data_IF_077044925243
#
_entry.id   IF_077044925243
#
_cell.length_a   1.000
_cell.length_b   1.000
_cell.length_c   1.000
_cell.angle_alpha   90.00
_cell.angle_beta   90.00
_cell.angle_gamma   90.00
#
_symmetry.space_group_name_H-M   'P 1'
#
loop_
_entity.id
_entity.type
_entity.pdbx_description
1 polymer ?
#
# COMPACT_ATOMS: atom_id res chain seq x y z
N UNK A 1 -64.49 -35.50 -46.32
CA UNK A 1 -63.71 -34.54 -45.72
C UNK A 1 -62.83 -34.01 -44.71
N UNK A 2 -61.63 -35.04 -44.76
CA UNK A 2 -60.35 -35.20 -43.95
C UNK A 2 -60.03 -33.82 -43.22
N UNK A 3 -59.78 -33.53 -41.67
CA UNK A 3 -59.35 -32.30 -41.27
C UNK A 3 -57.61 -33.22 -40.92
N UNK A 4 -56.52 -32.31 -41.64
CA UNK A 4 -55.16 -32.16 -41.27
C UNK A 4 -55.20 -32.08 -39.86
N UNK A 5 -54.77 -32.07 -39.17
CA UNK A 5 -54.12 -31.61 -37.67
C UNK A 5 -52.43 -31.31 -38.06
N UNK A 6 -52.18 -29.97 -38.38
CA UNK A 6 -50.15 -30.13 -38.02
C UNK A 6 -49.78 -29.71 -36.85
N UNK A 7 -48.98 -30.62 -36.57
CA UNK A 7 -48.87 -30.06 -34.83
C UNK A 7 -47.23 -29.74 -35.09
N UNK A 8 -46.89 -28.60 -34.90
CA UNK A 8 -45.25 -27.71 -35.00
C UNK A 8 -45.48 -27.88 -34.06
N UNK A 9 -43.95 -28.81 -34.11
CA UNK A 9 -43.01 -29.24 -32.69
C UNK A 9 -41.79 -27.86 -32.78
N UNK A 10 -42.34 -26.93 -31.62
CA UNK A 10 -41.20 -26.42 -31.62
C UNK A 10 -40.00 -26.32 -30.65
N UNK A 11 -39.09 -26.61 -31.04
CA UNK A 11 -37.63 -27.38 -30.59
C UNK A 11 -37.26 -26.08 -29.46
N UNK A 12 -37.13 -25.90 -28.54
CA UNK A 12 -36.20 -25.16 -27.98
C UNK A 12 -34.68 -25.58 -27.24
N UNK A 13 -33.95 -25.35 -28.56
CA UNK A 13 -32.22 -25.27 -28.51
C UNK A 13 -32.08 -24.32 -27.26
N UNK A 14 -32.05 -24.65 -25.88
CA UNK A 14 -31.21 -24.46 -24.70
C UNK A 14 -29.76 -24.32 -24.88
N UNK A 15 -29.46 -23.58 -25.43
CA UNK A 15 -27.73 -22.83 -25.77
C UNK A 15 -27.28 -22.43 -24.56
N UNK A 16 -26.66 -23.72 -23.97
CA UNK A 16 -25.79 -23.45 -22.27
C UNK A 16 -24.72 -22.51 -23.22
N UNK A 17 -24.93 -21.32 -22.68
CA UNK A 17 -23.57 -20.28 -22.93
C UNK A 17 -22.22 -20.72 -21.36
N UNK A 18 -21.68 -22.03 -21.89
CA UNK A 18 -20.37 -22.24 -20.60
C UNK A 18 -19.59 -20.53 -20.40
N UNK A 19 -19.60 -19.88 -19.90
CA UNK A 19 -18.70 -18.99 -19.83
C UNK A 19 -17.62 -19.58 -18.96
N UNK A 20 -16.81 -19.88 -19.70
CA UNK A 20 -15.28 -20.33 -19.63
C UNK A 20 -14.63 -19.54 -18.46
N UNK A 21 -14.67 -19.88 -16.91
CA UNK A 21 -14.01 -19.45 -16.01
C UNK A 21 -12.76 -18.73 -16.02
N UNK A 22 -12.12 -18.05 -15.95
CA UNK A 22 -11.27 -17.33 -16.46
C UNK A 22 -10.60 -17.85 -15.60
N UNK A 23 -9.23 -18.73 -15.69
CA UNK A 23 -8.30 -18.91 -15.00
C UNK A 23 -7.69 -17.91 -14.25
N UNK A 24 -7.32 -18.20 -12.98
CA UNK A 24 -6.57 -16.92 -12.33
C UNK A 24 -5.01 -16.63 -12.97
N UNK A 25 -4.55 -15.64 -13.22
CA UNK A 25 -3.50 -15.67 -13.64
C UNK A 25 -2.16 -15.82 -12.67
N UNK A 26 -2.41 -15.87 -11.52
CA UNK A 26 -1.40 -16.25 -10.60
C UNK A 26 -1.79 -17.30 -9.37
N UNK A 27 -1.27 -18.25 -8.98
CA UNK A 27 -1.59 -19.28 -8.07
C UNK A 27 -1.63 -18.88 -6.95
N UNK A 28 -2.68 -17.80 -6.38
CA UNK A 28 -2.33 -17.36 -4.92
C UNK A 28 -1.90 -18.22 -3.62
N UNK A 29 -2.47 -19.62 -3.78
CA UNK A 29 -1.97 -20.75 -3.03
C UNK A 29 -0.61 -20.58 -3.05
N UNK A 30 0.10 -20.90 -3.92
CA UNK A 30 1.50 -20.90 -4.03
C UNK A 30 2.06 -19.89 -3.66
N UNK A 31 1.96 -18.84 -3.98
CA UNK A 31 2.73 -17.63 -3.47
C UNK A 31 2.31 -17.18 -1.96
N UNK A 32 1.26 -17.91 -1.41
CA UNK A 32 1.42 -17.81 0.19
C UNK A 32 2.00 -18.59 0.66
N UNK A 33 2.06 -20.17 -0.04
CA UNK A 33 3.24 -20.77 0.64
C UNK A 33 4.55 -20.78 0.27
N UNK A 34 4.85 -20.23 -0.41
CA UNK A 34 6.45 -19.56 -0.57
C UNK A 34 6.63 -18.14 0.20
N UNK A 35 5.53 -17.50 0.65
CA UNK A 35 5.87 -16.26 1.40
C UNK A 35 5.88 -17.10 2.89
N UNK A 36 5.01 -17.75 3.43
CA UNK A 36 5.32 -18.53 4.63
C UNK A 36 6.42 -19.07 4.77
N UNK A 37 7.35 -19.85 3.89
CA UNK A 37 8.44 -20.57 3.84
C UNK A 37 9.32 -19.19 4.13
N UNK A 38 9.32 -18.73 3.36
CA UNK A 38 10.23 -16.73 3.96
C UNK A 38 10.15 -16.43 5.04
N UNK A 39 9.07 -16.37 5.22
CA UNK A 39 8.25 -16.10 6.81
C UNK A 39 8.50 -16.38 8.21
N UNK A 40 9.06 -17.97 7.73
CA UNK A 40 9.57 -18.82 8.87
C UNK A 40 11.11 -18.68 8.77
N UNK A 41 11.44 -18.85 7.97
CA UNK A 41 13.00 -18.80 8.24
C UNK A 41 13.44 -17.32 8.77
N UNK A 42 12.44 -16.21 8.65
CA UNK A 42 13.17 -14.65 9.00
C UNK A 42 12.79 -14.84 10.51
N UNK A 43 11.19 -15.22 10.74
CA UNK A 43 11.38 -15.74 12.19
C UNK A 43 12.13 -16.40 13.09
N UNK A 44 12.62 -17.48 12.31
CA UNK A 44 14.05 -18.25 13.16
C UNK A 44 15.03 -17.57 13.25
N UNK A 45 15.43 -16.62 12.03
CA UNK A 45 16.79 -15.22 12.21
C UNK A 45 16.40 -14.34 13.22
N UNK A 46 14.86 -14.08 14.00
CA UNK A 46 14.54 -12.77 14.57
C UNK A 46 13.81 -13.24 15.68
N UNK A 47 14.72 -13.41 16.73
CA UNK A 47 14.30 -14.06 18.55
C UNK A 47 13.74 -12.41 18.56
N UNK A 48 14.82 -11.78 18.81
CA UNK A 48 14.65 -10.80 19.59
C UNK A 48 13.50 -9.45 18.96
N UNK A 49 12.74 -9.24 19.69
CA UNK A 49 11.72 -8.29 18.92
C UNK A 49 12.11 -6.53 19.07
N UNK A 50 12.67 -6.44 19.78
CA UNK A 50 13.40 -5.15 19.57
C UNK A 50 14.29 -4.42 18.32
N UNK A 51 14.61 -5.50 17.91
CA UNK A 51 15.51 -5.50 16.12
C UNK A 51 14.29 -6.19 14.93
N UNK A 52 13.94 -4.41 14.14
CA UNK A 52 12.95 -5.21 13.37
C UNK A 52 13.78 -5.00 11.87
N UNK A 53 13.20 -6.11 11.36
CA UNK A 53 13.53 -6.67 9.61
C UNK A 53 12.98 -5.44 8.83
N UNK A 54 14.06 -5.20 8.30
CA UNK A 54 13.91 -3.35 7.28
C UNK A 54 14.00 -4.13 6.07
N UNK A 55 15.87 -4.34 5.84
CA UNK A 55 16.16 -4.40 4.08
C UNK A 55 17.67 -5.26 4.18
N UNK A 56 18.27 -5.49 3.40
CA UNK A 56 19.36 -6.09 3.37
C UNK A 56 20.54 -4.44 3.11
N UNK A 57 21.64 -4.83 3.87
CA UNK A 57 23.01 -4.13 3.75
C UNK A 57 23.48 -4.28 2.39
N UNK A 58 24.26 -3.16 1.72
CA UNK A 58 25.02 -3.81 0.50
C UNK A 58 25.96 -4.77 1.26
N UNK A 59 26.25 -5.28 2.01
CA UNK A 59 27.36 -6.39 2.53
C UNK A 59 26.92 -7.87 2.23
N UNK A 60 24.83 -7.67 2.06
CA UNK A 60 24.66 -8.89 2.24
C UNK A 60 23.75 -8.94 3.95
N UNK A 61 24.09 -8.56 4.48
CA UNK A 61 23.40 -8.45 5.51
C UNK A 61 22.30 -8.46 6.33
N UNK A 62 21.69 -8.64 6.83
CA UNK A 62 20.35 -8.01 7.20
C UNK A 62 20.41 -6.51 8.01
N UNK A 63 20.15 -5.23 7.42
CA UNK A 63 19.59 -4.09 8.08
C UNK A 63 18.33 -4.37 8.58
N UNK A 64 18.28 -4.09 10.22
CA UNK A 64 17.54 -4.52 11.25
C UNK A 64 17.59 -2.57 12.32
N UNK A 65 16.52 -2.39 12.12
CA UNK A 65 15.88 -1.34 12.41
C UNK A 65 15.21 -0.93 13.91
N UNK A 66 14.87 -0.43 15.02
CA UNK A 66 14.27 -0.06 16.15
C UNK A 66 13.06 0.18 15.93
N UNK A 67 12.18 -0.27 17.20
CA UNK A 67 10.16 -0.07 16.76
C UNK A 67 10.37 1.80 16.35
N UNK A 68 10.90 2.67 16.67
CA UNK A 68 10.87 3.85 16.61
C UNK A 68 11.13 4.15 14.79
N UNK A 69 11.41 3.70 13.95
CA UNK A 69 12.01 3.56 12.56
C UNK A 69 10.27 2.89 11.71
N UNK A 70 9.93 4.24 11.10
CA UNK A 70 8.85 4.02 10.54
C UNK A 70 8.38 2.59 10.01
N UNK A 71 9.06 2.08 9.04
CA UNK A 71 8.70 0.39 8.72
C UNK A 71 8.44 -0.64 9.84
N UNK A 72 8.73 -0.19 11.05
CA UNK A 72 8.46 -0.93 12.18
C UNK A 72 7.42 -2.30 12.13
N UNK A 73 5.81 -1.33 11.82
CA UNK A 73 4.96 -2.10 11.64
C UNK A 73 4.61 -3.10 10.46
N UNK A 74 5.50 -2.87 9.67
CA UNK A 74 5.23 -3.83 8.75
C UNK A 74 5.24 -5.56 8.60
N UNK A 75 6.43 -5.64 9.26
CA UNK A 75 6.53 -7.31 9.85
C UNK A 75 5.62 -7.72 10.35
N UNK A 76 5.22 -7.16 11.34
CA UNK A 76 3.58 -7.63 12.21
C UNK A 76 2.36 -7.57 11.35
N UNK A 77 2.04 -6.49 10.55
CA UNK A 77 1.37 -6.66 9.35
C UNK A 77 1.31 -7.52 8.57
N UNK A 78 2.57 -8.32 7.93
CA UNK A 78 2.59 -9.32 7.15
C UNK A 78 2.11 -10.55 7.85
N UNK A 79 2.78 -11.02 8.69
CA UNK A 79 2.41 -11.61 9.65
C UNK A 79 0.82 -11.85 9.67
N UNK A 80 -0.32 -10.92 10.09
CA UNK A 80 -1.37 -10.92 9.96
C UNK A 80 -2.11 -11.34 8.75
N UNK A 81 -0.87 -10.60 7.28
CA UNK A 81 -1.80 -11.35 6.21
C UNK A 81 -1.52 -12.82 6.39
N UNK A 82 -0.38 -13.05 6.37
CA UNK A 82 -0.50 -14.76 6.50
C UNK A 82 -1.01 -15.78 7.49
N UNK A 83 -1.87 -14.84 8.21
CA UNK A 83 -2.53 -15.93 8.94
C UNK A 83 -4.07 -15.40 8.77
N UNK A 84 -4.42 -14.21 8.02
CA UNK A 84 -5.26 -14.10 6.95
C UNK A 84 -5.74 -15.54 6.22
N UNK A 85 -4.71 -15.32 5.52
CA UNK A 85 -4.67 -16.32 4.33
C UNK A 85 -4.93 -17.71 4.77
N UNK A 86 -3.86 -18.03 5.91
CA UNK A 86 -3.81 -19.50 5.99
C UNK A 86 -4.99 -20.00 7.83
N UNK A 87 -5.33 -19.19 8.05
CA UNK A 87 -5.84 -19.49 9.56
C UNK A 87 -5.22 -20.43 10.60
N UNK A 88 -3.92 -20.48 10.19
CA UNK A 88 -2.81 -21.09 10.98
C UNK A 88 -2.48 -20.26 12.49
N UNK A 89 -3.06 -20.42 13.89
CA UNK A 89 -2.41 -19.88 15.08
C UNK A 89 -0.99 -19.72 15.01
N UNK A 90 0.01 -20.53 14.04
CA UNK A 90 1.56 -20.03 14.36
C UNK A 90 1.47 -18.43 14.33
N UNK A 91 0.80 -17.97 12.91
CA UNK A 91 0.87 -17.08 12.39
C UNK A 91 0.38 -15.70 12.84
N UNK A 92 -0.41 -16.45 14.09
CA UNK A 92 -1.26 -15.01 14.88
C UNK A 92 -0.61 -15.02 16.23
N UNK A 93 -0.07 -15.85 16.60
CA UNK A 93 1.04 -15.57 17.91
C UNK A 93 2.23 -14.75 17.49
N UNK A 94 2.35 -15.47 16.31
CA UNK A 94 3.64 -14.67 15.81
C UNK A 94 3.37 -12.58 15.68
N UNK A 95 2.08 -12.98 14.91
CA UNK A 95 1.65 -11.42 14.77
C UNK A 95 1.70 -10.44 15.90
N UNK A 96 0.85 -10.92 16.57
CA UNK A 96 0.38 -10.58 18.04
C UNK A 96 1.87 -10.15 18.91
N UNK A 97 2.67 -11.26 18.87
CA UNK A 97 4.20 -10.92 19.44
C UNK A 97 4.89 -9.53 18.90
N UNK A 98 5.12 -9.59 17.31
CA UNK A 98 5.77 -8.40 16.74
C UNK A 98 4.78 -7.15 16.81
N UNK A 99 3.53 -7.33 16.97
CA UNK A 99 2.42 -6.19 17.15
C UNK A 99 2.59 -5.13 18.18
N UNK A 100 3.08 -6.36 19.59
CA UNK A 100 3.19 -5.61 21.00
C UNK A 100 4.58 -5.23 21.06
N UNK A 101 5.46 -5.43 20.08
CA UNK A 101 6.72 -5.28 20.39
C UNK A 101 6.84 -3.40 20.01
N UNK A 102 5.88 -2.93 18.93
CA UNK A 102 5.76 -1.43 18.61
C UNK A 102 4.69 -0.93 19.93
N UNK A 103 4.20 -1.44 20.15
CA UNK A 103 2.94 -0.68 21.16
C UNK A 103 3.49 0.49 21.74
N UNK A 104 5.04 1.05 22.02
CA UNK A 104 5.28 1.90 22.92
C UNK A 104 5.54 3.14 21.47
N UNK A 105 5.81 3.05 20.52
CA UNK A 105 5.42 4.22 19.68
C UNK A 105 3.51 4.57 19.72
N UNK A 106 2.63 4.18 20.50
CA UNK A 106 1.60 5.17 20.42
C UNK A 106 1.91 6.36 21.22
N UNK A 107 2.91 6.38 21.93
CA UNK A 107 3.62 7.48 22.89
C UNK A 107 4.22 8.67 21.79
N UNK A 108 5.11 8.09 20.60
CA UNK A 108 5.67 9.18 19.81
C UNK A 108 5.00 10.04 19.06
N UNK A 109 5.16 11.12 19.19
CA UNK A 109 4.77 12.49 18.54
C UNK A 109 6.11 13.26 17.88
N UNK A 110 6.91 12.28 17.35
CA UNK A 110 8.14 12.72 16.57
C UNK A 110 8.00 12.54 15.01
N UNK A 111 7.05 11.96 14.48
CA UNK A 111 6.65 11.16 13.35
C UNK A 111 5.28 11.22 13.06
N UNK A 112 5.17 11.30 11.58
CA UNK A 112 4.10 11.39 10.58
C UNK A 112 3.70 9.81 10.85
N UNK A 113 4.58 8.86 10.70
CA UNK A 113 4.74 7.66 10.13
C UNK A 113 3.59 6.44 11.11
N UNK A 114 3.17 7.21 12.03
CA UNK A 114 2.23 6.57 13.09
C UNK A 114 1.28 5.61 12.82
N UNK A 115 0.61 5.77 11.41
CA UNK A 115 0.29 4.71 10.52
C UNK A 115 0.55 3.60 9.73
N UNK A 116 2.04 3.87 9.80
CA UNK A 116 2.59 2.89 9.32
C UNK A 116 3.52 2.01 10.36
N UNK A 117 3.60 2.77 11.43
CA UNK A 117 4.11 1.48 12.62
C UNK A 117 3.16 0.96 13.43
N UNK A 118 1.55 1.92 13.69
CA UNK A 118 1.35 0.99 14.52
C UNK A 118 -0.53 0.86 13.70
N UNK A 119 -1.09 1.07 13.01
CA UNK A 119 -1.89 0.84 12.03
C UNK A 119 -1.79 -0.48 11.26
N UNK A 120 -0.82 -0.42 10.63
CA UNK A 120 -0.73 -2.03 9.60
C UNK A 120 -0.55 -3.30 10.76
N UNK A 121 0.42 -2.97 12.13
CA UNK A 121 0.20 -4.25 12.44
C UNK A 121 -1.35 -4.41 13.49
N UNK A 122 -1.53 -3.62 14.55
CA UNK A 122 -2.40 -3.36 15.20
C UNK A 122 -4.26 -3.32 14.40
N UNK A 123 -3.75 -2.37 13.49
CA UNK A 123 -5.20 -2.15 12.53
C UNK A 123 -5.91 -3.60 12.01
N UNK A 124 -4.76 -4.29 11.71
CA UNK A 124 -4.74 -5.91 10.82
C UNK A 124 -5.13 -6.80 12.27
N UNK A 125 -4.65 -6.74 13.44
CA UNK A 125 -4.60 -7.78 14.36
C UNK A 125 -6.11 -7.59 15.01
N UNK A 126 -6.27 -6.22 15.12
CA UNK A 126 -7.76 -5.70 15.66
C UNK A 126 -9.31 -6.26 14.29
N UNK A 127 -9.03 -6.11 13.17
CA UNK A 127 -9.69 -6.32 12.17
C UNK A 127 -10.33 -8.01 12.35
N UNK A 128 -9.02 -8.76 12.24
CA UNK A 128 -9.10 -10.19 12.47
C UNK A 128 -9.51 -10.89 13.24
N UNK A 129 -9.49 -10.40 14.87
CA UNK A 129 -9.16 -11.03 15.70
C UNK A 129 -10.43 -10.49 17.03
N UNK A 130 -10.91 -8.80 16.93
CA UNK A 130 -11.31 -8.27 17.71
C UNK A 130 -11.08 -7.95 19.17
N UNK A 131 -9.53 -8.52 19.45
CA UNK A 131 -8.90 -8.22 20.53
C UNK A 131 -8.99 -6.97 20.92
N UNK A 132 -9.22 -6.72 22.09
CA UNK A 132 -9.91 -5.25 23.07
C UNK A 132 -8.52 -4.96 23.57
N UNK A 133 -7.01 -5.72 23.84
CA UNK A 133 -5.78 -5.24 23.71
C UNK A 133 -5.69 -4.58 22.52
N UNK A 134 -5.73 -3.81 21.44
CA UNK A 134 -5.42 -3.32 20.33
C UNK A 134 -5.88 -1.93 20.72
N UNK A 135 -6.98 -1.66 21.10
CA UNK A 135 -7.68 -0.51 21.19
C UNK A 135 -7.28 0.69 21.81
N UNK A 136 -6.63 0.35 22.85
CA UNK A 136 -5.78 1.68 24.32
C UNK A 136 -4.31 2.14 23.14
N UNK A 137 -3.62 1.14 22.87
CA UNK A 137 -2.33 1.04 22.00
C UNK A 137 -2.70 2.10 20.87
N UNK A 138 -3.49 1.57 20.09
CA UNK A 138 -4.32 2.67 19.17
C UNK A 138 -5.17 3.94 19.04
N UNK A 139 -5.73 3.92 19.90
CA UNK A 139 -6.63 5.05 20.14
C UNK A 139 -5.40 6.21 21.31
N UNK A 140 -4.25 5.76 21.38
CA UNK A 140 -3.24 6.82 22.20
C UNK A 140 -2.44 6.91 21.24
N UNK A 141 -1.99 5.79 20.08
CA UNK A 141 -1.54 6.77 18.58
C UNK A 141 -1.75 7.51 17.94
N UNK A 142 -3.24 7.23 17.89
CA UNK A 142 -4.30 8.20 17.02
C UNK A 142 -3.65 9.66 17.49
N UNK A 143 -4.16 9.33 18.82
CA UNK A 143 -4.09 11.07 19.77
C UNK A 143 -2.38 11.55 19.52
N UNK A 144 -0.99 10.90 19.51
CA UNK A 144 -0.05 11.23 19.22
C UNK A 144 0.12 11.32 18.08
N UNK A 145 -0.43 10.80 17.00
CA UNK A 145 -0.53 11.32 15.59
C UNK A 145 -1.08 12.69 15.10
N UNK A 146 -2.10 13.13 15.86
CA UNK A 146 -3.15 14.24 15.64
C UNK A 146 -2.06 15.53 16.58
N UNK A 147 -1.38 15.53 17.22
CA UNK A 147 -0.71 16.27 17.78
C UNK A 147 0.37 17.33 16.63
N UNK A 148 1.11 16.27 15.43
CA UNK A 148 1.42 17.03 14.45
C UNK A 148 0.28 17.38 13.35
N UNK A 149 -0.43 17.49 13.49
CA UNK A 149 -1.30 18.62 13.01
C UNK A 149 -1.74 19.92 13.60
N UNK A 150 -1.50 21.01 12.91
CA UNK A 150 -1.25 22.34 12.97
C UNK A 150 -2.39 23.36 12.56
N UNK A 151 -3.52 23.48 13.05
CA UNK A 151 -4.92 24.46 12.35
C UNK A 151 -4.21 25.35 11.45
N UNK A 152 -3.20 26.04 11.97
CA UNK A 152 -2.58 27.34 11.43
C UNK A 152 -2.03 26.95 9.92
N UNK A 153 -2.06 25.51 9.43
CA UNK A 153 -1.41 25.26 8.50
C UNK A 153 -2.16 24.03 7.68
N UNK A 154 -2.90 23.78 8.25
CA UNK A 154 -4.18 22.77 7.90
C UNK A 154 -3.45 21.52 7.56
N UNK A 155 -2.51 21.05 8.43
CA UNK A 155 -1.71 20.07 7.73
C UNK A 155 -1.31 18.90 8.59
N UNK A 156 -0.59 17.86 8.68
CA UNK A 156 0.00 16.94 9.69
C UNK A 156 1.47 17.07 9.18
N UNK A 157 2.65 18.27 10.03
CA UNK A 157 3.39 17.98 9.42
C UNK A 157 4.25 16.61 9.50
N UNK A 158 5.44 16.59 8.56
CA UNK A 158 5.94 15.12 8.48
C UNK A 158 7.54 15.08 9.28
N UNK A 159 8.36 15.79 9.29
CA UNK A 159 9.59 15.75 9.72
C UNK A 159 9.56 16.89 11.01
N UNK A 160 10.66 16.59 11.82
CA UNK A 160 11.49 18.04 12.43
C UNK A 160 12.76 18.42 12.19
N UNK A 161 13.19 17.57 10.70
CA UNK A 161 14.59 17.73 10.62
C UNK A 161 14.69 19.17 9.54
N UNK A 162 15.63 20.14 9.39
CA UNK A 162 15.30 21.42 8.27
C UNK A 162 15.51 20.82 7.28
N UNK A 163 14.80 20.51 6.60
CA UNK A 163 14.50 20.70 4.99
C UNK A 163 13.67 21.74 4.75
N UNK A 164 12.53 22.38 5.61
CA UNK A 164 12.24 23.64 5.60
C UNK A 164 10.87 23.52 6.76
N UNK A 165 10.60 25.07 7.39
CA UNK A 165 9.90 25.49 8.53
C UNK A 165 8.93 24.05 9.31
N UNK A 166 7.92 23.70 7.86
CA UNK A 166 6.76 22.91 7.86
C UNK A 166 6.55 22.34 6.26
N UNK A 167 7.71 21.20 6.44
CA UNK A 167 7.54 20.28 5.97
C UNK A 167 5.88 19.14 5.46
N UNK A 168 5.15 18.44 4.48
CA UNK A 168 4.90 18.02 4.28
C UNK A 168 4.82 16.96 3.23
N UNK A 169 4.97 15.45 3.50
CA UNK A 169 4.85 14.24 2.23
C UNK A 169 4.10 13.88 1.99
N UNK A 170 4.21 13.26 0.65
CA UNK A 170 2.87 13.08 0.32
C UNK A 170 2.59 11.52 0.95
N UNK A 171 3.37 10.84 1.09
CA UNK A 171 3.42 9.62 2.17
C UNK A 171 2.80 9.98 3.39
N UNK A 172 2.17 11.15 3.80
CA UNK A 172 1.42 11.36 5.09
C UNK A 172 -0.06 10.82 4.97
N UNK A 173 -0.72 10.69 3.48
CA UNK A 173 -1.45 10.48 3.27
C UNK A 173 -2.13 9.09 3.02
N UNK A 174 -0.98 8.30 3.78
CA UNK A 174 -1.50 6.70 4.22
C UNK A 174 -1.66 6.46 5.76
N UNK A 175 -1.16 7.71 6.52
CA UNK A 175 -1.33 7.58 7.95
C UNK A 175 -2.91 8.42 8.70
N UNK A 176 -3.98 8.77 7.32
CA UNK A 176 -4.58 8.95 7.50
C UNK A 176 -6.30 7.62 7.56
N UNK A 177 -5.67 6.51 7.22
CA UNK A 177 -6.63 5.71 7.50
C UNK A 177 -7.19 5.73 9.11
N UNK A 178 -5.48 5.67 9.38
CA UNK A 178 -5.57 5.27 11.06
C UNK A 178 -6.65 6.61 11.31
N UNK A 179 -6.58 7.33 11.14
CA UNK A 179 -7.32 8.50 11.67
C UNK A 179 -8.89 8.21 11.44
N UNK A 180 -9.63 7.93 10.32
CA UNK A 180 -10.61 7.39 10.35
C UNK A 180 -11.43 6.16 11.17
N UNK A 181 -10.46 5.37 10.94
CA UNK A 181 -10.21 4.32 12.45
C UNK A 181 -10.27 4.73 13.71
N UNK A 182 -9.66 5.69 14.20
CA UNK A 182 -9.95 5.90 15.64
C UNK A 182 -10.99 7.37 15.62
N UNK A 183 -11.71 7.91 14.70
CA UNK A 183 -12.88 8.36 14.87
C UNK A 183 -14.23 7.41 14.80
N UNK A 184 -14.25 6.48 14.05
CA UNK A 184 -14.87 5.81 14.43
C UNK A 184 -15.01 4.81 15.50
N UNK A 185 -14.21 4.76 16.13
CA UNK A 185 -13.61 3.78 17.53
C UNK A 185 -14.02 4.59 18.85
N UNK A 186 -13.60 5.84 18.61
CA UNK A 186 -13.92 6.64 19.83
C UNK A 186 -15.15 7.92 19.75
N UNK A 187 -15.41 7.82 18.32
CA UNK A 187 -16.75 8.73 18.11
C UNK A 187 -16.12 10.06 18.21
N UNK A 188 -14.82 10.50 18.26
CA UNK A 188 -14.36 11.81 18.12
C UNK A 188 -14.48 12.25 16.78
N UNK A 189 -14.75 13.54 16.45
CA UNK A 189 -15.04 13.74 15.28
C UNK A 189 -13.35 14.91 14.51
N UNK A 190 -13.09 14.94 15.67
CA UNK A 190 -11.41 15.75 15.17
C UNK A 190 -10.41 14.57 14.48
N UNK A 191 -10.17 13.56 14.49
CA UNK A 191 -9.88 12.57 14.02
C UNK A 191 -10.32 12.93 12.77
N UNK A 192 -11.34 12.74 12.30
CA UNK A 192 -12.34 13.02 10.89
C UNK A 192 -11.53 14.13 10.11
N UNK A 193 -11.73 15.38 10.83
CA UNK A 193 -11.29 16.60 10.72
C UNK A 193 -10.05 16.52 10.31
N UNK A 194 -8.91 16.30 11.03
CA UNK A 194 -7.69 16.26 10.75
C UNK A 194 -7.60 15.58 9.44
N UNK A 195 -8.01 14.55 8.95
CA UNK A 195 -8.04 13.60 7.62
C UNK A 195 -8.18 14.40 6.65
N UNK A 196 -9.53 15.05 6.94
CA UNK A 196 -10.66 15.29 5.52
C UNK A 196 -9.53 17.27 5.18
N UNK A 197 -8.70 17.68 6.14
CA UNK A 197 -8.66 19.23 6.22
C UNK A 197 -7.20 18.94 5.41
N UNK A 198 -6.48 17.44 5.78
CA UNK A 198 -4.78 17.21 5.22
C UNK A 198 -5.58 16.92 4.14
N UNK A 199 -6.02 16.49 3.87
CA UNK A 199 -5.86 15.42 2.26
C UNK A 199 -6.71 16.57 1.38
N UNK A 200 -7.76 17.43 1.44
CA UNK A 200 -8.13 18.77 1.12
C UNK A 200 -6.46 19.51 0.16
N UNK A 201 -6.02 20.07 1.30
CA UNK A 201 -4.88 21.06 1.33
C UNK A 201 -3.58 19.79 0.55
N UNK A 202 -3.48 18.39 0.80
CA UNK A 202 -2.80 17.61 -0.46
C UNK A 202 -2.76 17.81 -1.47
N UNK A 203 -4.44 17.69 -1.70
CA UNK A 203 -5.02 17.93 -2.98
C UNK A 203 -4.72 19.02 -3.50
N UNK A 204 -4.62 20.09 -3.19
CA UNK A 204 -5.12 21.40 -3.70
C UNK A 204 -3.24 21.92 -4.04
N UNK A 205 -1.90 21.31 -3.23
CA UNK A 205 -1.08 21.90 -3.41
C UNK A 205 0.41 20.69 -3.60
N UNK A 206 0.18 19.24 -3.47
CA UNK A 206 0.79 18.33 -3.96
C UNK A 206 1.05 17.93 -5.41
N UNK A 207 -0.03 18.41 -5.88
CA UNK A 207 0.18 17.70 -7.60
C UNK A 207 0.31 18.78 -9.12
N UNK A 208 1.11 18.06 -9.59
CA UNK A 208 1.03 18.66 -11.00
C UNK A 208 -0.62 18.95 -12.06
N UNK A 209 -0.12 19.12 -13.32
CA UNK A 209 -1.81 18.98 -13.86
C UNK A 209 -1.65 17.98 -14.45
N UNK A 210 -0.78 17.21 -14.76
CA UNK A 210 -1.03 15.88 -14.87
C UNK A 210 -1.35 14.58 -13.95
N UNK A 211 -1.43 15.48 -12.95
CA UNK A 211 -1.46 14.46 -11.45
C UNK A 211 -0.38 13.48 -10.88
N UNK A 212 1.06 14.11 -11.55
CA UNK A 212 2.18 13.87 -10.87
C UNK A 212 2.18 14.43 -9.52
N UNK A 213 2.56 13.60 -8.73
CA UNK A 213 2.85 14.31 -7.45
C UNK A 213 4.41 15.02 -6.96
N UNK A 214 4.25 15.83 -5.85
CA UNK A 214 5.77 16.46 -5.48
C UNK A 214 5.80 15.42 -4.26
N UNK A 215 7.64 15.69 -4.19
CA UNK A 215 7.27 14.71 -2.67
C UNK A 215 7.14 15.06 -1.32
N UNK A 216 7.93 16.59 -1.50
CA UNK A 216 7.38 17.64 -0.04
C UNK A 216 6.96 18.60 -0.64
N UNK A 217 6.42 19.21 -0.20
CA UNK A 217 5.98 20.59 -0.01
C UNK A 217 5.86 21.39 1.40
N UNK A 218 6.60 22.20 1.47
CA UNK A 218 6.53 23.50 1.90
C UNK A 218 5.98 24.30 2.16
N UNK A 219 5.33 24.53 3.33
CA UNK A 219 4.54 25.74 3.87
C UNK A 219 5.00 26.44 4.93
N UNK A 220 4.08 28.01 4.50
CA UNK A 220 3.80 28.63 5.66
C UNK A 220 2.58 28.54 6.39
N UNK A 221 2.24 29.38 7.27
CA UNK A 221 1.23 29.78 8.09
C UNK A 221 -0.21 29.94 6.60
N UNK A 222 -1.43 29.65 6.59
CA UNK A 222 -2.32 29.39 5.89
C UNK A 222 -2.44 28.97 5.23
N UNK A 223 -1.82 27.42 4.93
CA UNK A 223 -1.39 26.76 4.27
C UNK A 223 -0.99 27.25 2.85
N UNK A 224 -0.02 28.39 2.77
CA UNK A 224 0.88 28.92 1.33
C UNK A 224 2.01 28.21 1.52
N UNK A 225 2.15 27.65 0.30
CA UNK A 225 3.46 26.95 -0.13
C UNK A 225 4.28 27.97 -0.48
N UNK A 226 5.56 27.58 -0.09
CA UNK A 226 7.03 28.37 0.03
C UNK A 226 7.64 27.33 -1.03
N UNK A 227 7.82 26.11 -1.02
CA UNK A 227 8.51 25.04 -2.14
C UNK A 227 8.24 24.07 -2.37
N UNK A 228 8.45 23.22 -3.20
CA UNK A 228 7.91 21.99 -3.67
C UNK A 228 9.18 21.57 -4.26
N UNK A 229 9.33 20.21 -3.79
CA UNK A 229 10.67 19.62 -3.88
C UNK A 229 11.11 17.96 -4.00
N UNK A 230 12.00 17.77 -4.02
CA UNK A 230 12.07 15.97 -3.78
C UNK A 230 12.87 15.84 -2.46
N UNK A 231 12.55 14.43 -2.19
CA UNK A 231 13.70 13.85 -0.63
C UNK A 231 14.47 12.44 -1.44
N UNK A 232 13.52 11.87 -2.11
CA UNK A 232 13.76 10.54 -2.62
C UNK A 232 13.72 10.28 -4.33
N UNK A 233 13.35 11.59 -4.94
CA UNK A 233 13.02 10.98 -6.04
C UNK A 233 14.49 12.25 -6.81
N UNK A 234 13.91 11.97 -8.19
CA UNK A 234 15.73 11.90 -8.86
C UNK A 234 15.58 13.81 -8.95
N UNK A 235 14.79 14.01 -8.96
CA UNK A 235 14.83 16.06 -9.47
C UNK A 235 13.60 16.58 -8.85
N UNK A 236 13.48 17.68 -8.07
CA UNK A 236 11.95 18.54 -8.07
C UNK A 236 11.45 18.41 -8.66
N UNK A 237 11.37 18.62 -10.05
CA UNK A 237 10.58 18.10 -11.09
C UNK A 237 10.08 16.77 -11.89
N UNK A 238 10.70 15.64 -10.68
CA UNK A 238 10.39 14.43 -10.86
C UNK A 238 9.25 13.62 -10.23
N UNK A 239 9.07 12.73 -11.22
CA UNK A 239 7.71 11.68 -10.57
C UNK A 239 8.28 10.33 -9.44
N UNK A 240 8.77 10.59 -8.29
CA UNK A 240 9.48 9.56 -7.87
C UNK A 240 8.12 8.52 -7.51
N UNK A 241 8.34 7.36 -7.94
CA UNK A 241 7.32 6.21 -8.21
C UNK A 241 6.73 5.77 -7.15
N UNK A 242 7.67 5.90 -5.76
CA UNK A 242 6.97 5.34 -4.72
C UNK A 242 5.54 6.69 -4.05
N UNK A 243 6.09 7.81 -4.29
CA UNK A 243 5.61 8.75 -3.75
C UNK A 243 4.11 8.83 -5.19
N UNK A 244 4.09 8.54 -6.31
CA UNK A 244 2.92 7.69 -6.93
C UNK A 244 1.94 7.27 -6.47
N UNK A 245 2.75 5.86 -5.84
CA UNK A 245 1.91 4.66 -5.07
C UNK A 245 1.16 5.01 -3.82
N UNK A 246 2.06 6.44 -3.47
CA UNK A 246 1.41 7.00 -1.80
C UNK A 246 0.39 7.26 -2.08
N UNK A 247 0.33 8.48 -2.88
CA UNK A 247 -0.79 9.55 -4.11
C UNK A 247 -1.76 8.87 -3.84
N UNK A 248 -2.02 7.21 -5.15
CA UNK A 248 -2.73 6.18 -5.49
C UNK A 248 -3.79 5.60 -4.01
N UNK A 249 -3.13 5.20 -3.63
CA UNK A 249 -3.19 4.32 -2.35
C UNK A 249 -4.05 5.34 -1.24
N UNK A 250 -3.36 6.39 -0.92
CA UNK A 250 -3.67 7.44 -0.23
C UNK A 250 -5.74 8.12 -0.32
N UNK A 251 -5.46 8.75 -1.88
CA UNK A 251 -7.12 9.34 -2.37
C UNK A 251 -7.89 7.90 -2.76
N UNK A 252 -7.41 6.86 -3.01
CA UNK A 252 -8.71 5.31 -2.97
C UNK A 252 -9.07 5.26 -1.85
N UNK A 253 -7.78 5.15 -0.95
CA UNK A 253 -8.40 4.91 0.90
C UNK A 253 -9.34 6.72 0.68
N UNK A 254 -9.13 7.57 0.95
CA UNK A 254 -9.73 8.72 0.76
C UNK A 254 -11.38 8.35 0.49
N UNK A 255 -11.35 8.13 -1.03
CA UNK A 255 -12.95 7.49 -1.15
C UNK A 255 -13.43 6.56 -0.77
N UNK A 256 -12.96 5.38 -0.33
CA UNK A 256 -13.19 4.66 0.39
C UNK A 256 -13.87 4.80 1.83
N UNK A 257 -13.73 6.00 2.52
CA UNK A 257 -13.72 6.70 3.76
C UNK A 257 -15.03 7.55 3.69
N UNK A 258 -14.84 8.64 2.70
CA UNK A 258 -15.65 9.48 2.72
C UNK A 258 -16.86 9.36 1.09
N UNK A 259 -17.01 8.63 0.65
CA UNK A 259 -17.78 8.59 -0.86
C UNK A 259 -17.51 9.88 -1.42
N UNK A 260 -16.51 10.98 -1.23
CA UNK A 260 -17.00 12.22 -1.80
C UNK A 260 -16.01 11.80 -3.06
N UNK A 261 -16.38 12.26 -4.35
CA UNK A 261 -16.46 12.08 -5.72
C UNK A 261 -15.07 12.65 -6.07
N UNK A 262 -14.40 13.74 -5.39
CA UNK A 262 -12.87 14.23 -5.59
C UNK A 262 -11.88 14.11 -5.06
N UNK A 263 -11.96 12.86 -4.27
CA UNK A 263 -10.88 12.17 -4.31
C UNK A 263 -11.05 10.74 -5.31
N UNK A 264 -12.08 10.12 -5.60
CA UNK A 264 -12.43 9.50 -6.93
C UNK A 264 -11.41 10.13 -8.22
N UNK A 265 -11.85 11.00 -7.72
CA UNK A 265 -11.27 11.83 -9.54
C UNK A 265 -9.91 11.82 -9.31
N UNK A 266 -9.10 12.34 -8.28
CA UNK A 266 -7.91 12.62 -7.95
C UNK A 266 -7.41 11.18 -8.13
N UNK A 267 -7.65 9.68 -7.58
CA UNK A 267 -7.27 8.63 -7.73
C UNK A 267 -7.26 8.21 -9.09
N UNK A 268 -8.53 8.40 -9.90
CA UNK A 268 -7.99 7.47 -10.89
C UNK A 268 -7.24 9.11 -11.78
N UNK A 269 -7.20 10.12 -12.11
CA UNK A 269 -6.64 10.93 -12.72
C UNK A 269 -4.38 10.62 -12.12
N UNK A 270 -4.44 10.05 -10.78
CA UNK A 270 -3.12 9.68 -11.00
C UNK A 270 -2.45 8.01 -10.96
N UNK A 271 -3.92 6.95 -11.26
CA UNK A 271 -4.09 5.87 -11.84
C UNK A 271 -3.89 5.95 -13.53
N UNK A 272 -4.18 7.31 -14.16
CA UNK A 272 -3.97 7.14 -15.34
C UNK A 272 -2.50 8.12 -15.71
N UNK A 273 -2.23 8.82 -14.78
CA UNK A 273 -0.55 9.24 -15.44
C UNK A 273 0.45 7.92 -14.67
N UNK A 274 0.12 7.12 -14.34
CA UNK A 274 0.92 5.58 -13.86
C UNK A 274 0.62 5.05 -14.87
N UNK A 275 -0.25 4.23 -15.53
CA UNK A 275 -0.34 3.96 -16.47
C UNK A 275 -0.26 4.05 -17.48
N UNK A 276 -0.27 5.64 -18.32
CA UNK A 276 0.35 5.34 -19.63
C UNK A 276 1.50 6.00 -19.64
N UNK A 277 1.95 6.13 -18.32
CA UNK A 277 3.64 7.01 -18.39
C UNK A 277 4.64 6.06 -19.11
N UNK A 278 5.33 6.82 -20.06
CA UNK A 278 5.85 6.37 -21.40
C UNK A 278 7.29 5.88 -21.23
N UNK A 279 7.93 6.04 -19.73
CA UNK A 279 8.44 5.25 -18.76
C UNK A 279 8.64 4.31 -18.33
N UNK A 280 6.71 3.94 -17.97
CA UNK A 280 6.60 2.56 -17.29
C UNK A 280 6.89 1.24 -18.18
N UNK A 281 8.16 0.44 -17.27
CA UNK A 281 8.47 -1.09 -17.76
C UNK A 281 6.97 -1.96 -18.95
N UNK A 282 7.48 -2.55 -19.44
CA UNK A 282 6.44 -3.72 -20.21
C UNK A 282 5.40 -4.48 -19.11
N UNK A 283 6.60 -4.77 -18.11
CA UNK A 283 6.35 -5.61 -17.00
C UNK A 283 5.44 -4.81 -15.60
N UNK A 284 5.41 -3.70 -16.07
CA UNK A 284 4.47 -2.76 -14.84
C UNK A 284 4.64 -2.41 -13.52
N UNK A 285 6.24 -3.05 -13.49
CA UNK A 285 6.99 -2.36 -12.14
C UNK A 285 7.94 -1.42 -12.60
N UNK A 286 7.77 0.07 -12.11
CA UNK A 286 8.66 0.82 -12.00
C UNK A 286 9.92 0.82 -12.07
N UNK A 287 10.36 1.93 -12.67
CA UNK A 287 11.83 2.30 -12.59
C UNK A 287 11.54 3.13 -10.72
N UNK A 288 12.84 3.42 -9.60
CA UNK A 288 12.30 3.97 -8.59
C UNK A 288 12.08 5.90 -8.72
N UNK A 289 11.91 6.12 -10.05
CA UNK A 289 11.58 7.42 -10.20
C UNK A 289 10.85 7.51 -11.81
N UNK A 290 10.07 8.10 -12.17
CA UNK A 290 9.54 7.96 -13.71
C UNK A 290 10.39 8.64 -14.75
N UNK A 291 11.21 9.75 -14.10
CA UNK A 291 12.08 10.95 -15.28
C UNK A 291 13.41 10.41 -14.28
N UNK A 292 13.91 9.14 -13.98
CA UNK A 292 15.21 8.84 -13.75
C UNK A 292 15.94 8.89 -14.70
N UNK A 293 17.36 9.37 -14.55
CA UNK A 293 18.24 9.79 -15.75
C UNK A 293 18.68 8.72 -16.92
N UNK A 294 18.86 7.59 -16.31
CA UNK A 294 19.42 6.46 -16.88
C UNK A 294 18.60 5.91 -17.54
N UNK A 295 17.14 5.44 -17.60
CA UNK A 295 16.21 4.87 -18.26
C UNK A 295 16.63 4.30 -19.60
N UNK A 296 16.82 2.85 -20.33
CA UNK A 296 16.02 2.05 -19.37
C UNK A 296 16.96 1.56 -18.16
N UNK A 297 18.30 2.24 -18.05
CA UNK A 297 19.32 1.16 -17.16
C UNK A 297 19.49 1.88 -15.45
N UNK A 298 17.97 1.87 -15.20
CA UNK A 298 18.16 2.18 -13.69
C UNK A 298 17.31 0.88 -12.77
N UNK A 299 17.30 0.96 -11.97
CA UNK A 299 16.52 0.25 -10.64
C UNK A 299 15.35 0.56 -10.91
N UNK A 300 14.75 -0.91 -10.88
CA UNK A 300 13.04 -0.85 -10.24
C UNK A 300 12.92 -0.61 -9.15
N UNK A 301 11.88 -0.39 -8.76
CA UNK A 301 11.07 -0.66 -7.09
C UNK A 301 9.88 -1.92 -7.05
N UNK A 302 10.17 -2.79 -6.76
CA UNK A 302 8.78 -3.34 -6.26
C UNK A 302 7.80 -3.05 -5.61
N UNK A 303 8.67 -2.39 -4.86
CA UNK A 303 7.44 -1.40 -3.37
C UNK A 303 6.71 -0.68 -3.72
N UNK A 304 7.08 0.09 -5.19
CA UNK A 304 5.95 0.93 -6.02
C UNK A 304 5.14 -0.08 -6.29
N UNK A 305 5.50 -1.10 -7.35
CA UNK A 305 4.45 -1.65 -8.36
C UNK A 305 3.76 -2.72 -6.78
N UNK A 306 4.05 -3.27 -6.15
CA UNK A 306 3.00 -3.79 -5.16
C UNK A 306 1.88 -2.93 -4.58
N UNK A 307 2.43 -1.96 -4.17
CA UNK A 307 1.79 -0.64 -4.07
C UNK A 307 0.47 -0.37 -5.25
N UNK A 308 1.03 -0.14 -6.65
CA UNK A 308 -0.10 -0.07 -7.26
C UNK A 308 -1.11 -1.31 -7.81
N UNK A 309 -0.72 -2.31 -7.76
CA UNK A 309 -0.84 -3.76 -7.80
C UNK A 309 -2.56 -3.50 -6.36
N UNK A 310 -2.05 -3.37 -4.91
CA UNK A 310 -3.32 -3.19 -4.06
C UNK A 310 -3.83 -2.09 -4.20
N UNK A 311 -3.68 -0.80 -4.60
CA UNK A 311 -4.23 0.58 -4.73
C UNK A 311 -5.16 0.45 -5.81
N UNK A 312 -4.88 -0.25 -7.01
CA UNK A 312 -5.69 -0.69 -8.19
C UNK A 312 -6.53 -1.36 -8.30
N UNK A 313 -6.47 -2.76 -7.36
CA UNK A 313 -7.68 -3.68 -7.35
C UNK A 313 -8.68 -3.08 -6.37
N UNK A 314 -8.56 -2.48 -5.48
CA UNK A 314 -9.17 -1.75 -4.58
C UNK A 314 -10.05 -0.51 -5.53
N UNK A 315 -9.12 0.58 -6.44
CA UNK A 315 -10.22 1.13 -6.93
C UNK A 315 -10.51 0.80 -8.29
N UNK A 316 -10.21 -0.71 -8.67
CA UNK A 316 -11.61 -1.24 -9.98
C UNK A 316 -12.96 -1.83 -9.07
N UNK A 317 -12.69 -1.35 -7.55
CA UNK A 317 -14.55 -1.62 -7.28
C UNK A 317 -14.76 -0.33 -7.33
N UNK A 318 -14.50 0.88 -7.45
CA UNK A 318 -15.13 2.47 -7.29
C UNK A 318 -15.31 3.20 -8.44
N UNK A 319 -14.59 2.23 -9.68
CA UNK A 319 -14.18 3.25 -11.03
C UNK A 319 -15.15 2.12 -12.47
N UNK A 320 -16.44 2.52 -12.33
CA UNK A 320 -17.44 1.10 -12.81
C UNK A 320 -16.64 1.63 -14.40
N UNK A 321 -16.39 2.87 -15.18
CA UNK A 321 -15.43 2.63 -16.43
C UNK A 321 -14.02 2.08 -16.71
N UNK A 322 -13.64 2.18 -15.46
CA UNK A 322 -12.06 1.80 -15.44
C UNK A 322 -12.09 0.65 -15.07
N UNK A 323 -12.71 0.08 -14.44
CA UNK A 323 -12.64 -1.39 -13.37
C UNK A 323 -12.21 -2.73 -14.49
N UNK A 324 -12.00 -2.94 -15.49
CA UNK A 324 -11.36 -4.00 -15.87
C UNK A 324 -9.88 -3.46 -16.44
N UNK A 325 -9.66 -2.04 -16.89
CA UNK A 325 -8.28 -1.52 -16.90
C UNK A 325 -7.70 -1.71 -15.67
N UNK A 326 -8.36 -1.54 -14.85
CA UNK A 326 -7.48 -1.41 -13.35
C UNK A 326 -6.79 -2.42 -12.37
N UNK A 327 -7.95 -3.40 -12.88
CA UNK A 327 -8.06 -4.58 -12.75
C UNK A 327 -6.95 -5.46 -13.21
N UNK A 328 -6.94 -5.81 -14.91
CA UNK A 328 -5.46 -5.92 -15.52
C UNK A 328 -4.83 -5.29 -15.16
N UNK A 329 -4.40 -3.88 -15.42
CA UNK A 329 -2.72 -3.96 -14.94
C UNK A 329 -2.65 -4.32 -13.69
N UNK A 330 -3.03 -3.90 -12.49
CA UNK A 330 -2.81 -4.78 -11.20
C UNK A 330 -2.40 -6.36 -11.38
N UNK A 331 -3.34 -7.06 -11.96
CA UNK A 331 -3.43 -8.26 -12.76
C UNK A 331 -1.76 -8.78 -13.03
N UNK A 332 -1.26 -7.60 -14.15
CA UNK A 332 0.20 -7.80 -14.94
C UNK A 332 1.11 -7.39 -13.43
N UNK A 333 0.70 -5.97 -12.95
CA UNK A 333 1.95 -6.10 -12.07
C UNK A 333 2.27 -7.50 -11.14
N UNK A 334 0.86 -7.72 -10.23
CA UNK A 334 1.25 -8.86 -9.55
C UNK A 334 1.54 -9.95 -9.96
N UNK A 335 1.25 -10.41 -11.17
CA UNK A 335 2.13 -11.54 -12.04
C UNK A 335 3.39 -11.44 -12.33
N UNK A 336 3.69 -10.01 -12.72
CA UNK A 336 5.17 -9.77 -12.55
C UNK A 336 6.18 -9.53 -11.31
N UNK A 337 5.31 -9.18 -10.32
CA UNK A 337 6.01 -9.56 -9.05
C UNK A 337 6.52 -10.74 -8.44
N UNK A 338 5.50 -12.24 -9.29
CA UNK A 338 4.74 -12.92 -8.40
C UNK A 338 6.09 -14.27 -9.27
N UNK A 339 6.72 -13.60 -10.45
CA UNK A 339 8.31 -13.89 -11.15
C UNK A 339 9.18 -14.13 -10.59
N UNK A 340 9.86 -14.85 -10.89
CA UNK A 340 11.41 -15.29 -10.65
C UNK A 340 12.05 -13.68 -10.79
N UNK A 341 12.11 -13.28 -11.61
CA UNK A 341 12.47 -11.17 -11.71
C UNK A 341 12.26 -10.65 -10.39
N UNK A 342 11.17 -10.99 -9.89
CA UNK A 342 11.13 -10.06 -8.49
C UNK A 342 10.88 -10.94 -7.13
N UNK A 343 10.27 -12.59 -7.23
CA UNK A 343 10.31 -13.27 -6.20
C UNK A 343 11.95 -13.67 -5.86
N UNK A 344 11.81 -14.20 -4.33
CA UNK A 344 13.34 -14.45 -4.16
C UNK A 344 13.09 -15.94 -3.70
N UNK A 345 13.78 -16.76 -4.10
CA UNK A 345 13.93 -18.61 -3.98
C UNK A 345 14.00 -18.63 -2.54
N UNK A 346 13.43 -19.22 -2.04
CA UNK A 346 13.11 -19.48 -0.29
C UNK A 346 14.63 -20.09 0.04
N UNK A 347 14.49 -19.32 1.27
CA UNK A 347 15.52 -19.12 1.99
C UNK A 347 17.20 -18.37 1.25
N UNK A 348 16.75 -17.43 0.33
CA UNK A 348 17.48 -16.62 0.15
C UNK A 348 17.02 -15.25 0.45
N UNK A 349 17.59 -13.93 0.02
CA UNK A 349 17.25 -12.61 -0.05
C UNK A 349 17.13 -12.62 1.62
N UNK A 350 17.98 -13.15 2.87
CA UNK A 350 17.64 -12.73 3.64
C UNK A 350 15.88 -12.82 4.35
N UNK A 351 15.13 -13.83 3.87
CA UNK A 351 14.30 -14.43 3.75
C UNK A 351 12.80 -13.08 3.48
N UNK A 352 13.22 -12.31 3.13
CA UNK A 352 12.38 -10.97 2.44
C UNK A 352 11.63 -12.01 0.77
N UNK A 353 10.43 -11.68 0.68
CA UNK A 353 9.45 -12.32 -0.18
C UNK A 353 10.44 -11.42 -1.65
N UNK A 354 9.97 -10.41 -1.83
CA UNK A 354 10.45 -9.85 -3.03
C UNK A 354 11.65 -9.34 -3.39
N UNK A 355 12.57 -8.98 -4.16
CA UNK A 355 13.87 -8.45 -4.46
C UNK A 355 13.62 -7.23 -5.26
N UNK A 356 14.66 -6.31 -5.61
CA UNK A 356 14.85 -4.82 -6.21
C UNK A 356 13.85 -4.16 -6.02
N UNK A 357 13.67 -3.55 -4.37
CA UNK A 357 13.06 -2.05 -4.61
C UNK A 357 14.18 -0.98 -4.06
N UNK A 358 13.75 0.02 -4.03
CA UNK A 358 14.22 0.82 -3.86
C UNK A 358 14.19 2.03 -3.07
N UNK A 359 14.90 2.13 -1.89
CA UNK A 359 14.57 2.99 -0.30
C UNK A 359 14.59 4.71 -0.54
N UNK A 360 16.37 4.80 -0.71
CA UNK A 360 16.35 6.24 -0.80
C UNK A 360 17.69 6.54 -2.25
N UNK A 361 17.76 6.35 -3.09
CA UNK A 361 18.69 6.48 -4.19
C UNK A 361 19.57 7.76 -3.98
N UNK A 362 19.12 9.02 -3.81
CA UNK A 362 19.48 10.10 -3.80
C UNK A 362 20.42 10.18 -2.49
N UNK A 363 19.85 9.37 -1.29
CA UNK A 363 20.87 8.92 -0.19
C UNK A 363 21.97 8.34 0.28
N UNK A 364 22.26 7.14 -1.31
CA UNK A 364 22.74 6.37 -1.28
C UNK A 364 22.56 4.82 -0.52
N UNK A 365 21.32 4.96 -0.08
CA UNK A 365 20.78 3.61 0.88
C UNK A 365 19.04 3.06 0.01
N UNK A 366 19.18 1.70 0.44
CA UNK A 366 18.73 0.38 -0.05
C UNK A 366 18.11 0.58 -1.47
N UNK A 367 19.18 0.49 -2.15
CA UNK A 367 19.30 0.79 -3.80
C UNK A 367 19.32 -1.19 -4.40
N UNK A 368 18.11 -1.46 -4.76
CA UNK A 368 18.24 -2.40 -5.52
C UNK A 368 18.09 -3.55 -4.18
N UNK A 369 17.90 -3.64 -3.62
CA UNK A 369 17.34 -4.76 -2.45
C UNK A 369 15.89 -4.98 -2.01
N UNK A 370 15.66 -5.82 -1.26
CA UNK A 370 14.52 -6.46 -0.61
C UNK A 370 14.02 -4.94 0.99
N UNK A 371 12.37 -4.84 0.92
CA UNK A 371 12.63 -4.26 1.71
C UNK A 371 11.10 -4.39 2.11
N UNK A 372 11.28 -4.81 3.39
CA UNK A 372 9.83 -5.13 3.98
C UNK A 372 8.40 -4.20 3.90
N UNK A 373 8.37 -3.25 3.83
CA UNK A 373 7.20 -2.95 2.96
C UNK A 373 6.71 -3.10 1.73
N UNK A 374 7.56 -3.62 0.62
CA UNK A 374 7.27 -4.54 -0.56
C UNK A 374 6.31 -5.76 -0.28
N UNK A 375 7.11 -6.25 0.64
CA UNK A 375 6.15 -7.67 0.91
C UNK A 375 4.95 -7.79 1.97
N UNK A 376 4.70 -6.53 2.09
CA UNK A 376 3.92 -6.41 2.96
C UNK A 376 2.71 -5.96 1.94
N UNK A 377 2.78 -4.66 1.72
CA UNK A 377 1.54 -4.29 -0.04
C UNK A 377 1.74 -5.35 -1.03
N UNK A 378 2.36 -6.22 -1.37
CA UNK A 378 2.64 -7.90 -2.03
C UNK A 378 1.43 -8.72 -1.54
N UNK A 379 1.70 -9.28 -0.07
CA UNK A 379 0.62 -9.40 0.60
C UNK A 379 -1.12 -9.08 0.64
N UNK A 380 -0.96 -7.85 0.63
CA UNK A 380 -2.03 -6.96 0.73
C UNK A 380 -3.06 -7.02 -0.85
N UNK A 381 -1.87 -6.80 -1.58
CA UNK A 381 -2.55 -7.27 -3.45
C UNK A 381 -2.97 -8.53 -3.54
N UNK A 382 -2.40 -9.42 -3.07
CA UNK A 382 -2.53 -11.13 -2.88
C UNK A 382 -4.37 -11.18 -2.52
N UNK A 383 -4.22 -11.12 -1.46
CA UNK A 383 -5.40 -11.12 -0.56
C UNK A 383 -6.95 -10.26 -1.34
N UNK A 384 -6.35 -8.98 -2.16
CA UNK A 384 -7.89 -8.03 -2.68
C UNK A 384 -7.70 -8.86 -4.12
N UNK A 385 -6.81 -9.58 -4.86
CA UNK A 385 -6.84 -10.29 -5.59
C UNK A 385 -7.84 -11.51 -5.96
N UNK A 386 -7.42 -12.03 -4.95
CA UNK A 386 -8.23 -13.36 -4.15
C UNK A 386 -9.84 -13.16 -4.01
N UNK A 387 -9.94 -11.92 -3.00
CA UNK A 387 -11.38 -11.20 -3.05
C UNK A 387 -11.73 -11.08 -3.99
N UNK A 388 -11.28 -10.55 -5.15
CA UNK A 388 -12.35 -9.95 -6.25
C UNK A 388 -12.31 -11.14 -7.38
N UNK A 389 -11.26 -11.97 -7.52
CA UNK A 389 -11.90 -13.24 -8.13
C UNK A 389 -13.00 -14.42 -7.51
N UNK A 390 -12.68 -14.15 -6.50
CA UNK A 390 -13.79 -14.93 -5.77
C UNK A 390 -15.22 -14.35 -5.39
N UNK A 391 -15.15 -12.82 -5.93
CA UNK A 391 -16.59 -12.24 -5.71
C UNK A 391 -16.74 -12.60 -7.52
N UNK A 392 -16.47 -12.66 -8.13
CA UNK A 392 -16.55 -13.03 -9.59
C UNK A 392 -17.32 -14.27 -9.88
N UNK A 393 -16.97 -15.36 -8.97
CA UNK A 393 -17.71 -16.86 -9.37
C UNK A 393 -18.98 -16.71 -8.79
N UNK A 394 -18.91 -16.09 -7.86
CA UNK A 394 -20.36 -16.03 -6.79
C UNK A 394 -21.85 -15.61 -7.70
N UNK A 395 -21.26 -14.65 -8.97
CA UNK A 395 -22.35 -14.33 -9.81
C UNK A 395 -22.85 -15.14 -11.08
#
# INVERSE_FOLDING_TARGET
>A
MKNFLLTILCFFAVIKISFAQKKAAIDIKKQFEIAAKQYEGMLATHADTTQFPQSTKPDGSMNNRKSNWWCSGFFGGSLWYLFEFTGDKKWKDAAHKWTMAVQNEKNNTKTHDLGFMMYCPFGNGYRLTKNPEYLEPMLTGANSLSTRFNPAYGLIKSWDHNICGYPVIIDNMMNLEYLFWASRQSKDKKFYDIAITHADNTLKNHFRNDFSSFHVVCYEPGPTVFRKQTHQGAADSSAWARGQAWALYGYTMMYRETKDKKYLAQAEGIAKFIMNHPNLPKDKVPYWDFNAPNIPNEERDASAGALFASSLFELSTYSPKNKKAYFDFAEQVLVSLSSDAYMAKVGENNNFILMHSVGNKPSKSEINTPIVYADYYYLEALLRYQKLINASVKK
#
